data_IF_332934139863
#
_entry.id   IF_332934139863
#
_cell.length_a   1.000
_cell.length_b   1.000
_cell.length_c   1.000
_cell.angle_alpha   90.00
_cell.angle_beta   90.00
_cell.angle_gamma   90.00
#
_symmetry.space_group_name_H-M   'P 1'
#
loop_
_entity.id
_entity.type
_entity.pdbx_description
1 polymer ?
#
# COMPACT_ATOMS: atom_id res chain seq x y z
N UNK A 1 0.37 -20.76 -6.58
CA UNK A 1 0.46 -19.32 -5.86
C UNK A 1 -0.38 -18.90 -5.96
N UNK A 2 -0.47 -17.89 -4.35
CA UNK A 2 -1.58 -17.14 -4.03
C UNK A 2 -1.38 -15.47 -3.96
N UNK A 3 -2.30 -14.60 -4.38
CA UNK A 3 -1.68 -13.32 -4.38
C UNK A 3 -2.49 -12.53 -3.38
N UNK A 4 -2.53 -12.33 -1.97
CA UNK A 4 -3.43 -11.52 -1.05
C UNK A 4 -3.53 -9.70 -1.78
N UNK A 5 -4.50 -9.40 -1.96
CA UNK A 5 -4.41 -7.96 -2.49
C UNK A 5 -5.42 -7.48 -1.14
N UNK A 6 -4.36 -6.57 -0.52
CA UNK A 6 -5.25 -5.62 0.60
C UNK A 6 -5.72 -4.38 0.33
N UNK A 7 -6.79 -3.90 0.50
CA UNK A 7 -7.48 -2.66 -0.06
C UNK A 7 -7.96 -2.10 1.35
N UNK A 8 -7.51 -1.10 1.64
CA UNK A 8 -8.15 -0.41 3.01
C UNK A 8 -9.03 0.54 2.03
N UNK A 9 -10.46 0.65 2.55
CA UNK A 9 -11.38 1.68 2.18
C UNK A 9 -11.49 2.82 3.27
N UNK A 10 -12.19 4.33 3.08
CA UNK A 10 -12.85 4.88 4.31
C UNK A 10 -13.27 5.71 3.39
N UNK A 11 -14.24 5.89 3.07
CA UNK A 11 -14.88 7.12 2.23
C UNK A 11 -14.68 6.93 0.87
N UNK A 12 -14.97 5.81 -0.01
CA UNK A 12 -14.68 6.00 -1.56
C UNK A 12 -16.06 5.67 -2.50
N UNK A 13 -16.99 5.66 -1.72
CA UNK A 13 -18.19 5.41 -2.27
C UNK A 13 -18.04 5.46 -4.05
N UNK A 14 -17.42 6.55 -4.93
CA UNK A 14 -17.34 6.80 -5.95
C UNK A 14 -16.14 6.00 -6.81
N UNK A 15 -15.25 5.45 -6.25
CA UNK A 15 -14.19 4.55 -6.92
C UNK A 15 -14.33 3.32 -6.39
N UNK A 16 -14.34 2.77 -5.22
CA UNK A 16 -14.48 1.45 -4.63
C UNK A 16 -15.11 0.37 -5.85
N UNK A 17 -16.03 0.74 -6.26
CA UNK A 17 -16.96 -0.32 -7.33
C UNK A 17 -15.96 -0.71 -8.28
N UNK A 18 -15.12 0.72 -9.14
CA UNK A 18 -14.52 0.58 -10.36
C UNK A 18 -12.80 -0.52 -9.91
N UNK A 19 -12.49 0.22 -8.78
CA UNK A 19 -11.57 -0.45 -8.24
C UNK A 19 -11.65 -2.12 -8.33
N UNK A 20 -12.49 -2.50 -7.44
CA UNK A 20 -12.55 -3.73 -7.05
C UNK A 20 -13.10 -4.54 -8.26
N UNK A 21 -13.57 -3.69 -9.32
CA UNK A 21 -13.54 -4.66 -10.59
C UNK A 21 -12.17 -4.46 -11.44
N UNK A 22 -11.53 -3.18 -11.32
CA UNK A 22 -10.26 -3.64 -12.17
C UNK A 22 -9.24 -4.42 -11.53
N UNK A 23 -9.35 -4.36 -10.00
CA UNK A 23 -8.31 -5.67 -9.50
C UNK A 23 -8.43 -6.97 -9.92
N UNK A 24 -9.82 -7.47 -10.02
CA UNK A 24 -10.59 -8.86 -10.03
C UNK A 24 -9.76 -8.89 -12.02
N UNK A 25 -10.44 -8.12 -12.45
CA UNK A 25 -9.40 -7.91 -13.85
C UNK A 25 -8.27 -8.52 -14.47
N UNK A 26 -7.22 -7.61 -13.67
CA UNK A 26 -6.02 -7.60 -13.97
C UNK A 26 -5.66 -9.05 -14.36
N UNK A 27 -5.11 -9.28 -14.90
CA UNK A 27 -4.04 -10.62 -15.35
C UNK A 27 -3.05 -10.42 -14.80
N UNK A 28 -3.03 -11.51 -13.53
CA UNK A 28 -1.37 -12.14 -13.21
C UNK A 28 -0.54 -13.62 -13.29
N UNK A 29 -1.27 -13.77 -13.99
CA UNK A 29 -1.31 -15.28 -14.84
C UNK A 29 -1.50 -16.33 -13.74
N UNK A 30 -1.00 -17.87 -13.68
CA UNK A 30 -1.66 -18.39 -12.96
C UNK A 30 -1.97 -18.02 -11.66
N UNK A 31 -1.30 -17.04 -10.99
CA UNK A 31 -1.55 -16.71 -9.89
C UNK A 31 -3.27 -16.65 -9.34
N UNK A 32 -3.73 -17.41 -8.46
CA UNK A 32 -4.80 -17.14 -7.92
C UNK A 32 -5.06 -15.91 -6.95
N UNK A 33 -5.75 -14.65 -6.85
CA UNK A 33 -5.84 -13.79 -5.99
C UNK A 33 -7.11 -14.04 -4.78
N UNK A 34 -6.43 -13.48 -4.00
CA UNK A 34 -7.44 -13.53 -2.56
C UNK A 34 -7.87 -11.78 -2.45
N UNK A 35 -8.87 -11.21 -2.22
CA UNK A 35 -8.84 -9.41 -1.95
C UNK A 35 -9.49 -9.22 -0.92
N UNK A 36 -8.36 -8.62 -0.10
CA UNK A 36 -9.30 -8.56 1.74
C UNK A 36 -9.57 -6.93 1.90
N UNK A 37 -10.75 -7.00 1.75
CA UNK A 37 -11.53 -5.40 1.62
C UNK A 37 -11.34 -5.38 3.41
N UNK A 38 -11.19 -4.22 3.51
CA UNK A 38 -11.32 -3.36 5.24
C UNK A 38 -11.69 -2.28 5.08
N UNK A 39 -13.36 -1.93 5.62
CA UNK A 39 -13.93 -0.81 5.42
C UNK A 39 -13.47 -0.29 7.02
N UNK A 40 -12.95 1.00 6.58
CA UNK A 40 -12.32 1.68 8.03
C UNK A 40 -13.37 2.11 8.85
N UNK A 41 -15.04 1.94 8.59
CA UNK A 41 -15.47 2.36 9.17
C UNK A 41 -16.61 3.67 8.20
N UNK A 42 -16.33 3.43 7.29
CA UNK A 42 -16.80 4.64 6.23
C UNK A 42 -18.38 4.79 6.36
N UNK A 43 -18.86 6.00 6.18
CA UNK A 43 -20.13 6.49 6.36
C UNK A 43 -20.68 7.24 5.19
N UNK A 44 -19.98 7.40 3.72
CA UNK A 44 -20.67 8.13 2.82
C UNK A 44 -21.20 7.25 1.95
N UNK A 45 -21.94 5.96 1.97
CA UNK A 45 -22.23 4.73 1.47
C UNK A 45 -21.47 3.81 1.21
N UNK A 46 -20.06 3.74 1.47
CA UNK A 46 -19.32 2.79 0.44
C UNK A 46 -19.89 1.07 1.51
N UNK A 47 -19.97 1.19 2.26
CA UNK A 47 -20.35 -0.04 2.84
C UNK A 47 -21.36 -0.63 2.61
N UNK A 48 -22.36 0.22 2.20
CA UNK A 48 -23.83 -0.87 1.11
C UNK A 48 -23.52 -1.10 -0.29
N UNK A 49 -22.34 -0.70 -1.17
CA UNK A 49 -21.43 -1.20 -2.35
C UNK A 49 -20.75 -2.54 -1.88
N UNK A 50 -20.07 -2.42 -1.12
CA UNK A 50 -19.11 -3.19 -0.54
C UNK A 50 -20.12 -4.54 0.25
N UNK A 51 -21.52 -4.65 1.04
CA UNK A 51 -21.67 -5.46 0.82
C UNK A 51 -22.10 -6.07 -0.50
N UNK A 52 -22.00 -5.79 -1.71
CA UNK A 52 -22.77 -6.37 -2.99
C UNK A 52 -21.60 -7.24 -3.82
N UNK A 53 -20.61 -6.85 -2.85
CA UNK A 53 -18.89 -7.25 -4.01
C UNK A 53 -18.36 -8.25 -3.20
N UNK A 54 -18.97 -9.14 -2.23
CA UNK A 54 -18.49 -9.64 -1.38
C UNK A 54 -18.97 -11.17 -2.03
N UNK A 55 -17.44 -12.09 -2.43
CA UNK A 55 -18.14 -13.20 -3.07
C UNK A 55 -16.39 -14.39 -2.83
N UNK A 56 -16.66 -15.58 -3.29
CA UNK A 56 -15.32 -16.49 -3.27
C UNK A 56 -14.00 -15.82 -3.12
N UNK A 57 -13.63 -14.91 -3.85
CA UNK A 57 -12.62 -13.81 -4.50
C UNK A 57 -12.00 -12.70 -3.12
N UNK A 58 -13.38 -12.15 -2.72
CA UNK A 58 -13.77 -10.96 -2.27
C UNK A 58 -13.96 -11.03 -0.81
N UNK A 59 -13.18 -10.75 0.38
CA UNK A 59 -13.34 -10.96 1.57
C UNK A 59 -13.90 -9.69 2.24
N UNK A 60 -14.41 -9.28 2.84
CA UNK A 60 -14.61 -7.81 3.31
C UNK A 60 -15.24 -7.54 4.81
N UNK A 61 -13.86 -7.02 5.71
CA UNK A 61 -13.79 -6.75 6.92
C UNK A 61 -14.25 -5.09 7.24
N UNK A 62 -15.12 -5.11 8.26
CA UNK A 62 -15.41 -3.99 9.03
C UNK A 62 -15.30 -3.60 10.27
N UNK A 63 -14.18 -1.77 9.99
CA UNK A 63 -14.47 -1.66 11.41
C UNK A 63 -15.10 -0.68 12.28
N UNK A 64 -15.80 -0.53 13.21
CA UNK A 64 -16.78 -0.06 13.72
C UNK A 64 -16.64 1.98 13.67
N UNK A 65 -15.50 2.19 13.97
CA UNK A 65 -15.11 3.59 13.84
C UNK A 65 -13.80 3.85 12.87
N UNK A 66 -13.52 4.88 12.27
CA UNK A 66 -12.38 4.85 11.55
C UNK A 66 -11.22 4.62 12.48
N UNK A 67 -9.75 4.04 11.89
CA UNK A 67 -8.69 3.47 13.03
C UNK A 67 -7.67 3.78 11.89
N UNK A 68 -7.65 4.02 10.93
CA UNK A 68 -6.68 4.85 9.63
C UNK A 68 -6.15 3.53 9.00
N UNK A 69 -5.68 3.81 7.46
CA UNK A 69 -4.64 3.24 6.84
C UNK A 69 -4.02 1.87 7.60
N UNK A 70 -2.87 2.42 8.28
CA UNK A 70 -2.13 1.52 8.67
C UNK A 70 -3.12 0.30 9.66
N UNK A 71 -4.29 0.45 10.45
CA UNK A 71 -4.98 -0.03 11.22
C UNK A 71 -5.87 -0.98 10.30
N UNK A 72 -6.11 -0.61 9.40
CA UNK A 72 -7.10 -1.19 8.01
C UNK A 72 -5.76 -2.82 7.84
N UNK A 73 -4.99 -2.12 7.09
CA UNK A 73 -3.64 -2.61 6.60
C UNK A 73 -3.65 -3.82 7.85
N UNK A 74 -3.22 -3.43 8.87
CA UNK A 74 -2.97 -4.64 9.63
C UNK A 74 -4.19 -5.86 9.99
N UNK A 75 -5.53 -5.00 10.35
CA UNK A 75 -6.44 -5.95 10.29
C UNK A 75 -6.35 -7.13 9.12
N UNK A 76 -6.09 -6.33 7.86
CA UNK A 76 -5.96 -7.57 6.28
C UNK A 76 -4.98 -8.44 6.84
N UNK A 77 -3.70 -7.90 7.03
CA UNK A 77 -2.44 -8.65 6.80
C UNK A 77 -2.72 -9.91 7.67
N UNK A 78 -3.14 -10.08 8.98
CA UNK A 78 -3.55 -10.79 10.36
C UNK A 78 -4.94 -11.67 9.41
N UNK A 79 -5.73 -11.40 8.11
CA UNK A 79 -6.13 -12.61 7.28
C UNK A 79 -5.38 -12.52 5.94
N UNK A 80 -4.51 -12.56 5.38
CA UNK A 80 -4.00 -12.53 4.33
C UNK A 80 -3.10 -14.41 4.38
N UNK A 81 -3.80 -15.00 3.19
CA UNK A 81 -3.68 -16.12 3.03
C UNK A 81 -2.36 -17.00 1.88
N UNK A 82 -1.88 -15.53 0.83
CA UNK A 82 -1.47 -16.15 -0.06
C UNK A 82 0.12 -15.56 -0.14
N UNK A 83 0.54 -16.64 -0.81
CA UNK A 83 2.71 -16.53 -0.79
C UNK A 83 3.07 -15.23 -1.19
N UNK A 84 2.20 -14.30 -1.57
CA UNK A 84 2.56 -13.19 -2.04
C UNK A 84 1.49 -11.66 -1.75
N UNK A 85 1.93 -10.74 -0.52
CA UNK A 85 0.85 -9.72 -0.35
C UNK A 85 0.72 -8.35 -1.26
N UNK A 86 0.00 -7.78 -1.42
CA UNK A 86 0.38 -6.34 -2.06
C UNK A 86 -1.21 -5.71 -1.31
N UNK A 87 -0.43 -4.16 -1.26
CA UNK A 87 -1.89 -3.11 -0.98
C UNK A 87 -1.85 -2.49 -2.26
N UNK A 88 -3.26 -2.48 -2.36
CA UNK A 88 -4.08 -1.24 -2.75
C UNK A 88 -4.74 -0.36 -2.37
N UNK A 89 -4.80 0.73 -2.84
CA UNK A 89 -5.76 1.96 -2.55
C UNK A 89 -6.97 1.92 -3.28
N UNK A 90 -7.33 2.15 -2.88
CA UNK A 90 -9.36 2.32 -3.01
C UNK A 90 -9.81 3.46 -3.74
N UNK A 91 -9.49 4.32 -3.93
CA UNK A 91 -9.11 5.70 -5.10
C UNK A 91 -9.00 6.13 -6.09
N UNK A 92 -8.23 4.92 -7.05
CA UNK A 92 -7.88 4.75 -8.36
C UNK A 92 -6.68 5.64 -8.44
N UNK A 93 -6.00 6.02 -7.73
CA UNK A 93 -4.42 7.03 -8.02
C UNK A 93 -3.44 5.77 -8.22
N UNK A 94 -3.73 4.50 -8.10
CA UNK A 94 -2.97 3.36 -8.66
C UNK A 94 -3.00 2.62 -9.72
N UNK A 95 -2.90 2.73 -10.94
CA UNK A 95 -3.46 1.20 -11.39
C UNK A 95 -3.14 -0.48 -11.41
N UNK A 96 -4.13 -1.44 -11.24
CA UNK A 96 -4.01 -2.63 -11.05
C UNK A 96 -3.46 -3.20 -12.33
N UNK A 97 -2.92 -3.07 -13.11
CA UNK A 97 -1.85 -3.70 -14.35
C UNK A 97 -0.72 -3.56 -14.18
N UNK A 98 0.01 -2.64 -13.00
CA UNK A 98 0.88 -2.94 -12.57
C UNK A 98 1.45 -3.80 -11.94
N UNK A 99 0.25 -4.71 -11.54
CA UNK A 99 1.03 -5.91 -10.56
C UNK A 99 1.67 -6.74 -10.92
N UNK A 100 1.90 -7.14 -12.44
CA UNK A 100 2.39 -8.20 -13.07
C UNK A 100 4.37 -7.13 -13.32
N UNK A 101 4.22 -6.27 -13.32
CA UNK A 101 5.62 -5.54 -12.90
C UNK A 101 6.16 -5.93 -11.83
N UNK A 102 5.37 -5.32 -11.03
CA UNK A 102 5.42 -5.81 -9.45
C UNK A 102 5.79 -7.16 -8.87
N UNK A 103 4.97 -8.19 -9.45
CA UNK A 103 5.10 -9.71 -9.39
C UNK A 103 6.51 -10.32 -9.98
N UNK A 104 7.08 -9.54 -11.38
CA UNK A 104 8.00 -9.82 -12.17
C UNK A 104 9.43 -10.18 -11.15
N UNK A 105 9.97 -9.17 -10.58
CA UNK A 105 11.08 -9.89 -9.92
C UNK A 105 11.07 -11.04 -9.25
N UNK A 106 9.72 -10.58 -8.19
CA UNK A 106 9.49 -11.65 -6.79
C UNK A 106 9.11 -13.13 -7.26
N UNK A 107 8.89 -13.26 -8.82
CA UNK A 107 8.62 -14.47 -9.68
C UNK A 107 9.77 -15.15 -9.95
N UNK A 108 10.49 -14.53 -9.95
CA UNK A 108 12.00 -15.02 -10.39
C UNK A 108 12.66 -14.99 -9.44
N UNK A 109 12.45 -14.90 -8.48
CA UNK A 109 12.92 -14.64 -6.98
C UNK A 109 14.28 -13.82 -6.66
N UNK A 110 14.15 -12.74 -7.57
CA UNK A 110 15.25 -11.39 -7.71
C UNK A 110 14.96 -10.38 -6.32
N UNK A 111 13.87 -10.38 -5.55
CA UNK A 111 13.45 -10.01 -4.84
C UNK A 111 12.69 -10.37 -3.66
N UNK A 112 12.58 -10.25 -2.58
CA UNK A 112 11.83 -10.95 -1.62
C UNK A 112 10.44 -9.37 -0.96
N UNK A 113 10.80 -8.57 -1.49
CA UNK A 113 10.00 -6.95 -1.22
C UNK A 113 10.68 -6.01 -2.74
N UNK A 114 9.34 -5.36 -3.41
CA UNK A 114 9.69 -4.74 -4.07
C UNK A 114 8.14 -3.64 -4.44
N UNK A 115 8.37 -2.30 -4.54
CA UNK A 115 8.05 -1.44 -4.10
C UNK A 115 8.00 -0.77 -5.95
N UNK A 116 6.49 0.04 -5.77
CA UNK A 116 6.23 0.72 -6.94
C UNK A 116 6.32 2.13 -7.12
N UNK A 117 7.43 2.49 -8.41
CA UNK A 117 7.79 3.62 -7.82
C UNK A 117 6.72 4.93 -8.85
N UNK A 118 6.35 5.89 -8.15
CA UNK A 118 5.55 6.89 -8.62
C UNK A 118 6.38 7.95 -9.81
N UNK A 119 7.91 8.02 -9.97
CA UNK A 119 8.84 8.90 -9.66
C UNK A 119 9.26 8.18 -11.08
N UNK A 120 9.56 7.27 -11.36
CA UNK A 120 10.23 6.46 -12.46
C UNK A 120 9.35 5.74 -13.53
N UNK A 121 7.82 5.61 -13.37
CA UNK A 121 6.97 5.17 -14.24
C UNK A 121 5.82 6.78 -14.79
N UNK A 122 5.21 6.13 -15.71
CA UNK A 122 3.92 7.18 -16.32
C UNK A 122 3.51 7.83 -15.08
N UNK A 123 3.26 9.16 -14.72
CA UNK A 123 2.53 9.92 -13.78
C UNK A 123 1.82 10.70 -14.52
N UNK A 124 0.81 11.58 -13.97
CA UNK A 124 -0.27 12.60 -13.59
C UNK A 124 0.61 13.53 -12.51
N UNK A 125 0.73 14.13 -12.74
CA UNK A 125 1.28 15.88 -12.33
C UNK A 125 1.06 15.50 -10.88
N UNK A 126 1.87 15.46 -9.57
CA UNK A 126 1.81 15.46 -8.65
C UNK A 126 1.29 17.06 -7.87
N UNK A 127 0.97 16.66 -6.78
CA UNK A 127 0.64 18.36 -6.00
C UNK A 127 2.30 18.43 -5.13
N UNK A 128 3.22 19.59 -5.94
CA UNK A 128 4.16 20.35 -5.22
C UNK A 128 4.49 19.98 -4.02
N UNK A 129 3.85 20.37 -3.37
CA UNK A 129 4.51 19.84 -1.77
C UNK A 129 4.55 18.91 -1.54
N UNK A 130 3.39 17.90 -1.88
CA UNK A 130 3.77 16.34 -1.90
C UNK A 130 4.69 15.85 -2.56
N UNK A 131 4.86 16.09 -3.53
CA UNK A 131 6.51 15.48 -4.33
C UNK A 131 7.33 15.68 -3.66
N UNK A 132 7.48 17.45 -3.12
CA UNK A 132 8.81 17.37 -2.59
C UNK A 132 8.84 16.76 -0.95
N UNK A 133 7.77 16.54 -0.35
CA UNK A 133 7.60 16.05 1.01
C UNK A 133 8.00 14.67 0.89
N UNK A 134 7.79 13.82 -0.18
CA UNK A 134 8.06 12.47 -0.52
C UNK A 134 9.27 12.29 -1.06
N UNK A 135 10.14 12.84 -1.46
CA UNK A 135 11.52 13.19 -1.84
C UNK A 135 12.11 13.20 -0.64
N UNK A 136 11.80 14.70 0.53
CA UNK A 136 12.75 14.53 1.34
C UNK A 136 12.32 13.39 2.31
N UNK A 137 10.96 12.52 2.29
CA UNK A 137 11.01 11.45 3.06
C UNK A 137 11.98 9.92 2.68
N UNK A 138 11.85 9.88 1.56
CA UNK A 138 12.81 8.76 0.93
C UNK A 138 14.03 9.52 0.85
N UNK A 139 14.80 10.28 1.10
CA UNK A 139 16.17 11.17 1.29
C UNK A 139 16.51 10.71 2.58
N UNK A 140 15.53 11.01 3.80
CA UNK A 140 15.77 10.34 4.82
C UNK A 140 15.74 9.05 5.56
N UNK A 141 14.53 8.04 4.69
CA UNK A 141 15.09 6.92 4.76
C UNK A 141 15.81 6.55 4.52
N UNK A 142 16.65 6.96 3.23
CA UNK A 142 18.32 6.60 2.32
C UNK A 142 19.13 7.09 3.06
N UNK A 143 19.61 8.09 3.84
CA UNK A 143 20.43 8.17 4.86
C UNK A 143 20.28 7.16 6.40
N UNK A 144 19.09 7.14 6.72
CA UNK A 144 19.17 6.63 7.71
C UNK A 144 19.28 5.00 7.29
N UNK A 145 18.91 4.26 6.74
CA UNK A 145 18.77 2.65 6.33
C UNK A 145 20.16 2.63 5.54
N UNK A 146 21.07 3.37 4.65
CA UNK A 146 21.65 3.23 3.99
C UNK A 146 21.03 2.74 2.36
N UNK A 147 19.98 3.57 1.99
CA UNK A 147 19.52 2.70 0.68
C UNK A 147 19.45 3.80 -0.63
N UNK A 148 18.66 3.50 -1.70
CA UNK A 148 18.57 4.66 -2.49
C UNK A 148 17.47 4.12 -3.55
N UNK A 149 15.89 4.26 -2.09
CA UNK A 149 14.91 4.30 -3.01
C UNK A 149 14.35 5.28 -2.98
N UNK A 150 13.62 5.32 -4.53
CA UNK A 150 13.17 6.50 -5.31
C UNK A 150 11.69 7.22 -4.06
N UNK A 151 11.21 6.36 -3.68
CA UNK A 151 9.72 6.51 -3.40
C UNK A 151 9.26 5.72 -2.27
N UNK A 152 9.37 6.03 -1.11
CA UNK A 152 9.40 5.09 0.63
C UNK A 152 7.56 5.50 0.39
N UNK A 153 7.06 6.50 0.13
CA UNK A 153 5.77 6.78 0.32
C UNK A 153 4.67 6.22 -0.25
N UNK A 154 5.38 5.10 -1.25
CA UNK A 154 4.42 4.55 -2.70
C UNK A 154 3.07 3.64 -1.91
N UNK A 155 1.74 3.52 -2.18
CA UNK A 155 0.92 2.09 -1.79
C UNK A 155 1.60 0.57 -2.35
N UNK A 156 2.15 0.89 -3.40
CA UNK A 156 2.68 -0.43 -4.31
C UNK A 156 3.53 -1.40 -3.23
N UNK A 157 3.13 -1.89 -2.39
CA UNK A 157 4.81 -2.62 -1.43
C UNK A 157 4.06 -4.34 -2.18
N UNK A 158 4.91 -4.61 -2.60
CA UNK A 158 4.66 -6.28 -2.83
C UNK A 158 5.47 -7.04 -1.95
N UNK A 159 5.38 -7.94 -1.51
CA UNK A 159 5.90 -8.19 0.00
C UNK A 159 6.19 -10.11 -0.63
N UNK A 160 6.85 -11.12 -0.78
CA UNK A 160 6.77 -12.43 -0.59
C UNK A 160 6.65 -12.62 1.22
N UNK A 161 5.45 -13.10 1.47
CA UNK A 161 5.01 -13.20 2.76
C UNK A 161 6.19 -13.66 3.88
N UNK A 162 7.13 -14.64 3.33
CA UNK A 162 8.07 -14.90 5.03
C UNK A 162 8.90 -13.38 5.00
N UNK A 163 8.68 -12.60 4.08
CA UNK A 163 9.46 -10.74 5.05
C UNK A 163 8.94 -10.48 5.20
N UNK A 164 7.65 -10.72 6.09
CA UNK A 164 6.60 -9.68 6.95
C UNK A 164 6.78 -10.70 8.12
N UNK A 165 7.33 -11.92 8.16
CA UNK A 165 7.64 -12.64 9.56
C UNK A 165 8.60 -11.99 10.45
N UNK A 166 7.88 -12.28 11.98
CA UNK A 166 8.32 -10.81 13.01
C UNK A 166 8.10 -9.72 13.00
N UNK A 167 7.51 -9.33 11.70
CA UNK A 167 6.95 -7.44 12.19
C UNK A 167 5.67 -7.43 12.53
N UNK A 168 5.58 -6.66 13.26
CA UNK A 168 4.58 -6.02 13.97
C UNK A 168 4.29 -4.51 13.48
N UNK A 169 3.22 -4.44 12.84
CA UNK A 169 2.56 -3.50 12.42
C UNK A 169 2.28 -2.44 13.94
N UNK A 170 2.47 -1.50 14.44
CA UNK A 170 1.66 -0.40 15.16
C UNK A 170 1.19 0.95 14.70
N UNK A 171 1.47 1.62 13.69
CA UNK A 171 1.40 2.61 13.14
C UNK A 171 -0.54 2.59 12.50
N UNK A 172 -1.14 3.09 12.71
CA UNK A 172 -2.68 3.37 12.57
C UNK A 172 -2.74 4.08 11.58
N UNK A 173 -2.01 5.28 10.86
CA UNK A 173 -2.84 6.52 10.07
C UNK A 173 -1.21 5.95 8.89
N UNK A 174 -1.40 6.98 8.22
CA UNK A 174 -0.20 6.44 6.68
C UNK A 174 0.83 6.74 7.45
N UNK A 175 1.80 6.66 8.61
CA UNK A 175 2.80 6.43 9.16
C UNK A 175 3.44 5.06 9.23
N UNK A 176 2.24 4.60 8.64
CA UNK A 176 2.50 2.89 8.06
C UNK A 176 3.45 2.92 7.00
N UNK A 177 3.45 3.37 6.17
CA UNK A 177 4.37 3.12 4.80
C UNK A 177 5.62 3.59 5.49
N UNK A 178 6.34 4.88 6.58
CA UNK A 178 7.59 4.38 7.20
C UNK A 178 7.66 3.22 7.90
N UNK A 179 6.87 3.44 8.68
CA UNK A 179 6.84 2.01 9.48
C UNK A 179 7.52 0.65 8.84
N UNK A 180 6.54 -0.14 8.22
CA UNK A 180 6.63 -1.37 6.90
C UNK A 180 8.05 -0.97 6.72
N UNK A 181 8.66 0.22 6.22
CA UNK A 181 9.60 0.10 4.97
C UNK A 181 11.32 -0.03 6.19
N UNK A 182 11.00 0.75 7.09
CA UNK A 182 12.27 0.95 8.36
C UNK A 182 12.11 -0.14 9.11
N UNK A 183 11.31 -1.13 9.38
CA UNK A 183 11.53 -2.88 9.70
C UNK A 183 11.54 -3.76 8.69
N UNK A 184 11.23 -3.50 7.77
CA UNK A 184 12.01 -4.57 6.98
C UNK A 184 13.49 -4.15 5.99
N UNK A 185 13.98 -2.43 5.97
CA UNK A 185 15.25 -2.74 5.67
C UNK A 185 16.48 -2.94 7.46
N UNK A 186 15.64 -3.10 8.59
CA UNK A 186 16.02 -3.25 9.20
C UNK A 186 16.50 -4.90 9.88
N UNK A 187 15.51 -5.93 8.76
CA UNK A 187 15.48 -7.18 8.75
C UNK A 187 16.85 -7.01 7.06
N UNK A 188 17.71 -6.00 7.42
CA UNK A 188 18.55 -6.24 5.93
C UNK A 188 18.16 -6.39 4.45
N UNK A 189 16.84 -6.87 4.39
CA UNK A 189 15.88 -7.18 3.35
C UNK A 189 15.84 -5.91 2.52
N UNK A 190 16.75 -6.14 0.87
CA UNK A 190 16.81 -5.28 -0.35
C UNK A 190 15.74 -4.87 -0.84
N UNK A 191 15.11 -3.87 -0.50
CA UNK A 191 13.77 -3.32 -1.36
C UNK A 191 14.18 -2.84 -3.04
N UNK A 192 13.86 -3.70 -3.73
CA UNK A 192 13.37 -3.71 -5.33
C UNK A 192 12.63 -2.85 -5.60
N UNK A 193 12.78 -1.84 -6.73
CA UNK A 193 11.94 -0.83 -7.47
C UNK A 193 11.58 -1.48 -8.94
N UNK A 194 10.11 -0.80 -9.07
CA UNK A 194 9.65 -0.89 -10.36
C UNK A 194 9.24 0.16 -10.81
N UNK A 195 9.23 0.62 -11.94
CA UNK A 195 8.32 1.70 -12.30
C UNK A 195 7.17 1.43 -12.32
N UNK A 196 5.89 2.31 -11.99
CA UNK A 196 4.12 2.29 -11.72
C UNK A 196 3.70 3.25 -12.38
N UNK A 197 2.23 3.47 -12.76
CA UNK A 197 1.01 4.37 -13.74
C UNK A 197 0.72 4.78 -12.11
N UNK A 198 0.67 6.13 -11.98
CA UNK A 198 0.13 7.00 -10.84
C UNK A 198 -0.69 8.04 -11.38
N UNK A 199 -1.90 8.38 -11.16
CA UNK A 199 -2.73 9.01 -11.34
C UNK A 199 -3.41 10.02 -9.81
N UNK A 200 -2.61 11.12 -9.98
CA UNK A 200 -2.30 12.03 -8.32
C UNK A 200 -3.82 12.55 -8.61
N UNK A 201 -4.42 12.49 -7.43
CA UNK A 201 -5.63 12.95 -7.08
C UNK A 201 -5.69 14.77 -6.40
N UNK A 202 -6.49 15.87 -6.56
CA UNK A 202 -6.70 16.51 -5.82
C UNK A 202 -7.22 16.52 -4.52
N UNK A 203 -7.17 17.54 -3.90
CA UNK A 203 -7.87 17.90 -2.46
C UNK A 203 -9.39 17.93 -2.33
N UNK A 204 -10.08 18.04 -3.62
CA UNK A 204 -11.19 17.98 -4.06
C UNK A 204 -11.60 16.81 -4.46
N UNK A 205 -11.04 16.03 -4.99
CA UNK A 205 -11.55 14.83 -5.11
C UNK A 205 -11.06 13.95 -3.70
N UNK A 206 -11.00 14.45 -3.10
CA UNK A 206 -10.92 13.70 -1.76
C UNK A 206 -9.47 13.08 -1.51
N UNK A 207 -8.19 14.15 -1.60
CA UNK A 207 -7.18 13.38 -1.03
C UNK A 207 -6.90 13.96 0.48
N UNK A 208 -7.10 12.49 1.28
CA UNK A 208 -6.95 12.19 3.00
C UNK A 208 -5.59 12.87 3.99
N UNK A 209 -4.09 12.75 2.84
CA UNK A 209 -2.84 13.15 3.18
C UNK A 209 -2.64 14.49 3.63
N UNK A 210 -2.47 14.64 4.80
CA UNK A 210 -1.89 15.95 5.08
C UNK A 210 -0.58 16.18 5.42
N UNK A 211 0.39 17.10 6.00
CA UNK A 211 1.52 17.69 6.21
C UNK A 211 1.87 17.12 7.93
N UNK A 212 0.59 16.71 8.13
CA UNK A 212 0.84 16.00 9.97
C UNK A 212 1.02 14.54 9.57
N UNK A 213 0.45 13.89 9.02
CA UNK A 213 0.92 12.26 8.28
C UNK A 213 2.44 12.33 7.78
N UNK A 214 2.89 13.49 7.14
CA UNK A 214 4.16 13.68 6.53
C UNK A 214 5.40 14.01 8.07
N UNK A 215 4.39 14.40 8.55
CA UNK A 215 6.16 14.36 10.11
C UNK A 215 5.62 12.88 11.08
N UNK A 216 4.78 12.33 11.38
CA UNK A 216 4.02 11.13 11.72
C UNK A 216 5.32 9.89 10.72
N UNK A 217 5.39 10.18 9.66
CA UNK A 217 6.40 9.41 9.43
C UNK A 217 7.86 9.34 9.18
N UNK A 218 8.07 10.96 9.18
CA UNK A 218 9.23 11.00 9.79
C UNK A 218 9.91 10.57 10.87
N UNK A 219 8.88 10.79 12.08
CA UNK A 219 9.19 10.05 13.36
C UNK A 219 9.18 8.63 13.08
N UNK A 220 8.42 8.06 12.16
CA UNK A 220 8.12 6.59 12.67
C UNK A 220 9.49 6.07 11.83
N UNK A 221 10.18 7.13 11.10
CA UNK A 221 11.24 6.61 10.11
C UNK A 221 12.16 6.61 11.32
N UNK A 222 12.91 8.05 12.08
CA UNK A 222 13.68 7.85 13.19
C UNK A 222 13.49 7.16 14.50
N UNK A 223 12.41 7.08 14.86
CA UNK A 223 11.52 5.74 15.88
C UNK A 223 12.09 4.63 15.60
N UNK A 224 11.40 4.00 14.50
CA UNK A 224 12.16 2.54 14.10
C UNK A 224 13.46 2.24 13.55
N UNK A 225 14.31 3.21 13.43
CA UNK A 225 15.72 3.04 13.22
C UNK A 225 16.40 2.50 14.58
N UNK A 226 16.00 3.11 15.44
CA UNK A 226 16.51 3.12 16.65
C UNK A 226 15.80 1.94 18.13
N UNK A 227 14.24 2.17 17.56
CA UNK A 227 13.32 1.14 18.14
C UNK A 227 12.77 -0.03 17.54
N UNK A 228 12.24 -1.26 17.93
CA UNK A 228 11.37 -2.22 17.29
C UNK A 228 10.59 -1.72 17.54
#
# INVERSE_FOLDING_TARGET
MNLSIIVPVYNERNTIQEILRRVRAVDVGEIVKEIIVVDDGSTDGTGDILKMEEDSTIRIMRHETNRGKGAAVRTALGQATGDFVIIQDADLEYDPDDYRALLAPALKKKAEVVYGSRFTGEHRDMLFWHLLGNKFLSLVTNVLYNTTISDMETCYKLFWRPALDGIVIKSNRFDFEAEITAKILKKKIRIYEVPISYAGREYSEGKKITWRDGIAALWALVKYRFVN
#
